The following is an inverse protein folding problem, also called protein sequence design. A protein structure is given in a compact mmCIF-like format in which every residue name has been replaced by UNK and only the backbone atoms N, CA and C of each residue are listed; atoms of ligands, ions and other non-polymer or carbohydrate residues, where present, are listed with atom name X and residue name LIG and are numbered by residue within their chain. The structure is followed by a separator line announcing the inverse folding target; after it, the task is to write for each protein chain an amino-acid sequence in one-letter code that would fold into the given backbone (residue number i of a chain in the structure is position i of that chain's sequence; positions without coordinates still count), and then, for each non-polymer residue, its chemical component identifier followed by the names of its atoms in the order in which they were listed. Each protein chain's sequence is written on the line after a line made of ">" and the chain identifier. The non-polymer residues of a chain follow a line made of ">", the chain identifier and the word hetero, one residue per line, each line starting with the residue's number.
data_IF_644390940409
#
_entry.id   IF_644390940409
#
_cell.length_a   1.000
_cell.length_b   1.000
_cell.length_c   1.000
_cell.angle_alpha   90.00
_cell.angle_beta   90.00
_cell.angle_gamma   90.00
#
_symmetry.space_group_name_H-M   'P 1'
#
loop_
_entity.id
_entity.type
_entity.pdbx_description
1 polymer ?
#
# COMPACT_ATOMS: atom_id res chain seq x y z
N UNK A 1 -18.73 9.85 -12.88
CA UNK A 1 -19.15 8.17 -13.68
C UNK A 1 -17.77 7.21 -12.67
N UNK A 2 -19.14 6.56 -12.05
CA UNK A 2 -18.68 5.00 -10.89
C UNK A 2 -18.15 3.59 -12.40
N UNK A 3 -16.33 4.10 -12.54
CA UNK A 3 -15.93 2.58 -13.41
C UNK A 3 -15.99 1.47 -12.95
N UNK A 4 -17.20 1.09 -12.44
CA UNK A 4 -17.90 -0.11 -11.62
C UNK A 4 -18.12 -1.52 -12.72
N UNK A 5 -18.83 -0.42 -13.75
CA UNK A 5 -20.24 -0.94 -14.53
C UNK A 5 -19.20 -1.45 -16.10
N UNK A 6 -17.59 -1.76 -16.27
CA UNK A 6 -17.15 -2.28 -16.78
C UNK A 6 -17.23 -3.96 -16.82
N UNK A 7 -18.31 -4.48 -17.28
CA UNK A 7 -18.84 -5.88 -17.15
C UNK A 7 -17.53 -6.01 -18.42
N UNK A 8 -16.82 -6.76 -17.83
CA UNK A 8 -15.53 -7.52 -18.48
C UNK A 8 -16.73 -8.59 -19.68
N UNK A 9 -16.58 -7.96 -21.15
CA UNK A 9 -17.16 -8.96 -22.33
C UNK A 9 -16.48 -10.60 -22.40
N UNK A 10 -15.33 -10.84 -21.72
CA UNK A 10 -15.04 -11.99 -22.15
C UNK A 10 -13.61 -12.57 -21.32
N UNK A 11 -13.42 -13.77 -20.32
CA UNK A 11 -13.18 -14.43 -19.59
C UNK A 11 -11.40 -14.37 -20.44
N UNK A 12 -11.13 -14.15 -21.58
CA UNK A 12 -10.24 -14.34 -22.10
C UNK A 12 -8.99 -13.57 -22.67
N UNK A 13 -9.98 -11.86 -22.06
CA UNK A 13 -8.98 -10.71 -22.33
C UNK A 13 -7.94 -10.59 -21.81
N UNK A 14 -7.71 -10.73 -20.51
CA UNK A 14 -6.74 -10.46 -19.33
C UNK A 14 -7.14 -11.88 -18.75
N UNK A 15 -5.58 -12.66 -18.32
CA UNK A 15 -5.34 -13.89 -17.39
C UNK A 15 -4.99 -13.10 -16.36
N UNK A 16 -5.79 -12.72 -15.00
CA UNK A 16 -5.10 -12.64 -13.54
C UNK A 16 -4.07 -13.19 -13.42
N UNK A 17 -2.49 -12.86 -13.68
CA UNK A 17 -1.31 -13.28 -12.91
C UNK A 17 -0.96 -13.75 -11.32
N UNK A 18 -2.02 -12.64 -10.79
CA UNK A 18 -1.43 -12.86 -9.43
C UNK A 18 -2.83 -11.50 -8.40
N UNK A 19 -2.28 -11.77 -7.26
CA UNK A 19 -2.54 -10.36 -6.41
C UNK A 19 -1.21 -10.20 -5.55
N UNK A 20 -0.93 -8.99 -4.93
CA UNK A 20 -0.19 -8.79 -4.15
C UNK A 20 -0.26 -8.30 -2.86
N UNK A 21 0.30 -8.40 -1.38
CA UNK A 21 -0.27 -7.88 -0.38
C UNK A 21 1.06 -7.50 0.19
N UNK A 22 0.92 -6.27 0.67
CA UNK A 22 1.91 -5.72 1.46
C UNK A 22 1.52 -5.63 3.17
N UNK A 23 2.54 -6.45 3.81
CA UNK A 23 1.64 -6.73 5.25
C UNK A 23 2.62 -5.52 6.17
N UNK A 24 4.02 -6.12 5.80
CA UNK A 24 4.67 -4.59 6.76
C UNK A 24 5.86 -4.15 6.16
N UNK A 25 6.36 -3.16 6.56
CA UNK A 25 7.80 -2.45 6.31
C UNK A 25 8.61 -2.74 7.59
N UNK A 26 10.31 -3.10 7.59
CA UNK A 26 10.84 -3.05 8.37
C UNK A 26 11.76 -1.52 8.20
N UNK A 27 12.41 -1.03 9.12
CA UNK A 27 12.98 0.13 8.95
C UNK A 27 14.54 -0.71 9.47
N UNK A 28 15.34 -0.43 8.34
CA UNK A 28 17.19 -1.08 8.28
C UNK A 28 17.74 0.14 9.21
N UNK A 29 17.56 1.16 8.95
CA UNK A 29 18.42 2.11 9.64
C UNK A 29 17.75 3.86 10.03
N UNK A 30 18.08 4.05 10.47
CA UNK A 30 17.14 5.38 11.33
C UNK A 30 18.42 6.27 12.18
N UNK A 31 18.14 7.65 11.68
CA UNK A 31 18.93 8.73 12.64
C UNK A 31 18.88 8.63 13.71
N UNK A 32 17.42 8.70 14.23
CA UNK A 32 16.89 8.91 15.31
C UNK A 32 16.11 7.71 16.25
N UNK A 33 15.93 7.85 17.52
CA UNK A 33 16.02 6.65 17.97
C UNK A 33 14.33 6.85 18.95
N UNK A 34 13.43 7.46 18.10
CA UNK A 34 11.99 7.59 18.52
C UNK A 34 11.25 8.33 17.58
N UNK A 35 10.48 7.73 16.65
CA UNK A 35 9.68 8.37 15.00
C UNK A 35 7.96 7.48 15.81
N UNK A 36 7.11 8.75 15.66
CA UNK A 36 5.54 8.54 15.20
C UNK A 36 5.22 8.94 13.25
N UNK A 37 5.48 7.58 13.16
CA UNK A 37 5.43 6.97 11.52
C UNK A 37 4.15 7.16 11.44
N UNK A 38 3.80 7.82 10.32
CA UNK A 38 2.55 7.32 9.60
C UNK A 38 2.56 7.19 8.23
N UNK A 39 2.16 5.91 7.30
CA UNK A 39 2.32 6.15 6.30
C UNK A 39 1.35 5.81 5.10
N UNK A 40 1.47 6.32 3.67
CA UNK A 40 0.41 5.55 2.96
C UNK A 40 1.29 4.77 1.55
N UNK A 41 0.75 3.54 1.59
CA UNK A 41 1.27 2.71 0.29
C UNK A 41 0.17 2.56 -0.59
N UNK A 42 0.27 3.20 -1.74
CA UNK A 42 -0.45 3.00 -2.84
C UNK A 42 0.04 1.66 -3.62
N UNK A 43 -0.70 1.13 -4.17
CA UNK A 43 -0.37 0.42 -5.91
C UNK A 43 -1.10 0.83 -7.07
N UNK A 44 -1.15 1.13 -8.11
CA UNK A 44 -1.82 0.99 -9.25
C UNK A 44 -1.59 -0.28 -10.02
N UNK A 45 -3.24 0.11 -9.62
CA UNK A 45 -4.43 -1.38 -9.90
C UNK A 45 -3.71 -1.77 -11.64
N UNK A 46 -4.06 -2.45 -12.37
CA UNK A 46 -3.28 -2.75 -14.02
C UNK A 46 -4.96 -2.62 -14.71
N UNK A 47 -5.71 -3.00 -13.80
CA UNK A 47 -7.19 -3.45 -14.47
C UNK A 47 -7.77 -1.55 -15.06
N UNK A 48 -7.33 -0.53 -14.17
CA UNK A 48 -7.90 0.29 -14.00
C UNK A 48 -7.00 1.60 -14.45
N UNK A 49 -5.59 1.26 -13.85
CA UNK A 49 -5.03 2.28 -13.47
C UNK A 49 -4.87 3.18 -12.79
N UNK A 50 -5.79 2.76 -11.71
CA UNK A 50 -6.07 3.82 -10.22
C UNK A 50 -4.78 3.20 -9.57
N UNK A 51 -4.97 4.67 -8.68
CA UNK A 51 -4.25 4.18 -7.03
C UNK A 51 -5.08 3.55 -6.18
N UNK A 52 -4.78 2.25 -5.79
CA UNK A 52 -5.79 1.80 -4.42
C UNK A 52 -4.71 1.60 -3.16
N UNK A 53 -5.46 2.52 -2.35
CA UNK A 53 -4.19 2.22 -1.10
C UNK A 53 -4.28 0.57 -0.12
N UNK A 54 -3.13 0.10 -0.34
CA UNK A 54 -2.89 -0.44 0.73
C UNK A 54 -2.37 -0.91 1.74
N UNK A 55 -1.98 0.69 2.33
CA UNK A 55 -2.13 0.95 3.58
C UNK A 55 -2.19 2.37 3.64
N UNK A 56 -3.26 3.02 4.78
CA UNK A 56 -3.34 3.92 5.22
C UNK A 56 -3.53 4.45 6.42
N UNK A 57 -2.35 4.77 6.86
CA UNK A 57 -2.14 5.44 8.62
C UNK A 57 -2.26 6.59 8.64
N UNK A 58 -3.21 7.59 9.38
CA UNK A 58 -3.73 9.04 8.94
C UNK A 58 -2.55 9.79 10.56
N UNK A 59 -2.53 10.67 10.57
CA UNK A 59 -1.55 11.57 11.50
C UNK A 59 -2.32 11.34 12.87
N UNK A 60 -3.51 10.63 12.95
CA UNK A 60 -4.01 10.74 14.48
C UNK A 60 -3.75 9.37 14.60
N UNK A 61 -3.45 8.27 13.37
CA UNK A 61 -3.37 6.66 14.07
C UNK A 61 -2.16 5.95 13.77
N UNK A 62 -0.98 7.32 14.21
CA UNK A 62 0.47 7.34 13.89
C UNK A 62 0.93 5.89 14.36
N UNK A 63 2.13 4.88 13.82
CA UNK A 63 3.09 3.71 14.64
C UNK A 63 4.01 4.38 15.39
N UNK A 64 4.24 4.33 16.54
CA UNK A 64 5.50 4.75 17.27
C UNK A 64 6.38 3.15 17.33
N UNK A 65 7.57 3.98 16.23
CA UNK A 65 9.16 2.94 16.30
C UNK A 65 9.57 3.16 16.79
N UNK A 66 9.95 2.55 18.09
CA UNK A 66 11.06 2.77 19.48
C UNK A 66 12.41 2.16 19.19
N UNK A 67 12.39 1.06 18.02
CA UNK A 67 13.40 0.19 17.99
C UNK A 67 13.93 -0.13 16.52
N UNK A 68 15.17 0.01 15.95
CA UNK A 68 15.84 -0.28 14.71
C UNK A 68 15.25 -1.65 14.10
N UNK A 69 14.58 -2.90 14.98
CA UNK A 69 14.59 -3.53 14.46
C UNK A 69 12.84 -3.96 14.28
N UNK A 70 12.22 -2.74 14.82
CA UNK A 70 10.54 -2.84 14.80
C UNK A 70 9.94 -2.98 13.59
N UNK A 71 8.68 -3.78 12.96
CA UNK A 71 8.41 -3.65 11.99
C UNK A 71 6.84 -2.54 12.00
N UNK A 72 6.99 -1.82 11.06
CA UNK A 72 5.40 -0.89 10.95
C UNK A 72 4.65 -1.98 10.06
N UNK A 73 3.79 -2.18 11.07
CA UNK A 73 2.25 -2.92 10.37
C UNK A 73 1.73 -2.37 9.40
N UNK A 74 1.82 -2.54 7.97
CA UNK A 74 0.98 -1.88 7.43
C UNK A 74 -0.45 -2.90 7.30
N UNK A 75 -1.32 -2.96 7.93
CA UNK A 75 -2.89 -3.08 8.18
C UNK A 75 -3.63 -2.79 7.34
N UNK A 76 -3.73 -3.28 6.09
CA UNK A 76 -4.83 -2.50 4.96
C UNK A 76 -4.38 -3.46 3.53
N UNK A 77 -4.92 -3.71 2.59
CA UNK A 77 -6.38 -2.82 2.19
C UNK A 77 -7.88 -3.66 2.18
N UNK A 78 -8.90 -2.71 2.29
CA UNK A 78 -9.93 -2.87 1.98
C UNK A 78 -10.78 -3.52 0.41
N UNK A 79 -9.42 -3.37 -0.38
CA UNK A 79 -9.46 -4.27 -1.70
C UNK A 79 -7.84 -4.69 -2.43
N UNK A 80 -8.05 -5.78 -2.24
CA UNK A 80 -6.99 -6.18 -3.40
C UNK A 80 -6.19 -5.26 -4.45
N UNK A 81 -5.33 -5.04 -4.89
CA UNK A 81 -4.60 -4.76 -6.63
C UNK A 81 -4.69 -5.85 -7.67
N UNK A 82 -5.54 -5.93 -8.75
CA UNK A 82 -5.51 -6.56 -9.58
C UNK A 82 -3.84 -6.52 -10.24
N UNK A 83 -3.29 -7.98 -10.71
CA UNK A 83 -2.30 -8.04 -11.21
C UNK A 83 -2.28 -8.89 -12.78
N UNK A 84 -2.24 -7.71 -13.98
CA UNK A 84 -2.12 -8.46 -14.92
C UNK A 84 -0.47 -8.51 -15.81
N UNK A 85 0.04 -7.10 -14.67
CA UNK A 85 1.50 -7.41 -15.42
C UNK A 85 2.46 -7.04 -14.29
N UNK A 86 3.71 -6.23 -14.05
CA UNK A 86 4.54 -5.68 -13.34
C UNK A 86 3.49 -4.44 -12.32
N UNK A 87 3.82 -4.96 -11.06
CA UNK A 87 2.96 -3.94 -10.09
C UNK A 87 4.04 -2.62 -9.55
N UNK A 88 3.71 -1.75 -9.77
CA UNK A 88 4.09 -0.35 -9.15
C UNK A 88 3.29 -0.35 -7.70
N UNK A 89 4.29 -0.18 -6.62
CA UNK A 89 3.97 0.29 -5.24
C UNK A 89 4.79 1.50 -5.28
N UNK A 90 3.94 2.66 -4.24
CA UNK A 90 4.33 3.65 -4.16
C UNK A 90 4.42 4.03 -2.53
N UNK A 91 5.22 4.65 -2.06
CA UNK A 91 5.04 4.29 -0.54
C UNK A 91 5.56 5.50 -0.10
N UNK A 92 4.77 6.37 0.68
CA UNK A 92 4.42 7.77 1.48
C UNK A 92 5.14 7.48 2.40
N UNK A 93 5.81 7.45 3.33
CA UNK A 93 6.58 7.37 4.64
C UNK A 93 6.46 9.00 5.01
N UNK A 94 6.01 9.38 6.14
CA UNK A 94 5.90 10.37 6.80
C UNK A 94 6.18 10.46 8.51
N UNK A 95 7.50 10.92 8.45
CA UNK A 95 7.89 11.16 9.91
C UNK A 95 7.18 12.01 10.33
N UNK A 96 6.41 12.13 11.69
CA UNK A 96 6.06 13.19 12.42
C UNK A 96 6.99 13.86 13.19
N UNK A 97 7.67 15.55 13.04
CA UNK A 97 8.65 15.81 13.65
C UNK A 97 7.49 16.46 14.90
N UNK A 98 8.40 16.76 15.57
CA UNK A 98 7.85 17.67 17.12
C UNK A 98 7.36 19.64 16.29
#
# INVERSE_FOLDING_TARGET
>A
MRYIDAVYKSAKDYELCGAVNVISAKIVSLDIDLIHVYDIVLAKDSLDNKCVYLFCCGREDFQTINFKDELLILTGPKRGPALISSTHVENNLIIKGD
#
